data_IF_249195865327
#
_entry.id   IF_249195865327
#
_cell.length_a   1.000
_cell.length_b   1.000
_cell.length_c   1.000
_cell.angle_alpha   90.00
_cell.angle_beta   90.00
_cell.angle_gamma   90.00
#
_symmetry.space_group_name_H-M   'P 1'
#
loop_
_entity.id
_entity.type
_entity.pdbx_description
1 polymer ?
#
# COMPACT_ATOMS: atom_id res chain seq x y z
N UNK A 1 17.33 6.21 -0.80
CA UNK A 1 15.83 6.62 -0.06
C UNK A 1 15.19 6.51 -1.91
N UNK A 2 14.04 6.57 -1.54
CA UNK A 2 12.69 6.44 -2.70
C UNK A 2 13.26 8.02 -3.77
N UNK A 3 13.50 9.06 -3.18
CA UNK A 3 13.44 10.45 -4.05
C UNK A 3 15.14 9.65 -4.86
N UNK A 4 15.95 9.07 -4.67
CA UNK A 4 17.03 8.89 -4.84
C UNK A 4 17.13 7.55 -6.22
N UNK A 5 15.94 7.14 -6.61
CA UNK A 5 15.36 5.97 -7.57
C UNK A 5 14.28 6.45 -8.31
N UNK A 6 13.94 7.77 -8.75
CA UNK A 6 13.07 8.11 -9.62
C UNK A 6 13.80 7.22 -11.49
N UNK A 7 14.41 7.25 -11.74
CA UNK A 7 15.23 6.97 -13.23
C UNK A 7 14.18 5.76 -12.97
N UNK A 8 14.78 4.49 -12.10
CA UNK A 8 14.38 2.97 -11.98
C UNK A 8 13.07 2.82 -12.05
N UNK A 9 12.07 3.95 -11.30
CA UNK A 9 10.65 3.68 -11.64
C UNK A 9 10.65 4.01 -12.77
N UNK A 10 11.06 5.17 -13.13
CA UNK A 10 10.70 5.85 -14.58
C UNK A 10 11.08 4.48 -15.72
N UNK A 11 11.60 3.74 -15.94
CA UNK A 11 12.22 2.55 -16.92
C UNK A 11 11.40 1.47 -16.47
N UNK A 12 11.01 1.35 -15.16
CA UNK A 12 9.52 -0.17 -15.84
C UNK A 12 8.59 0.70 -15.97
N UNK A 13 8.46 1.99 -15.64
CA UNK A 13 6.61 2.30 -16.06
C UNK A 13 6.56 2.64 -17.56
N UNK A 14 8.24 2.51 -18.41
CA UNK A 14 8.12 3.36 -19.42
C UNK A 14 8.31 1.43 -20.47
N UNK A 15 8.77 0.62 -19.59
CA UNK A 15 8.66 -0.70 -19.95
C UNK A 15 7.37 -1.54 -20.09
N UNK A 16 6.64 -1.03 -18.90
CA UNK A 16 4.88 -1.31 -18.88
C UNK A 16 4.24 -1.08 -19.86
N UNK A 17 4.52 0.46 -20.57
CA UNK A 17 4.00 1.71 -21.36
C UNK A 17 4.08 0.45 -22.73
N UNK A 18 5.30 -0.15 -23.22
CA UNK A 18 5.49 -0.77 -23.96
C UNK A 18 4.54 -1.77 -24.42
N UNK A 19 4.84 -2.67 -23.21
CA UNK A 19 3.61 -3.78 -23.17
C UNK A 19 2.50 -3.89 -23.10
N UNK A 20 1.99 -2.68 -23.39
CA UNK A 20 0.38 -2.23 -23.18
C UNK A 20 -0.13 -2.89 -21.61
N UNK A 21 0.85 -2.78 -21.03
CA UNK A 21 0.32 -3.16 -19.65
C UNK A 21 0.15 -1.43 -18.82
N UNK A 22 0.46 -0.74 -18.83
CA UNK A 22 -0.21 0.68 -18.96
C UNK A 22 0.08 2.03 -20.04
N UNK A 23 -0.85 3.16 -19.51
CA UNK A 23 -0.96 3.77 -21.19
C UNK A 23 -0.83 5.36 -19.93
N UNK A 24 -0.43 6.25 -21.28
CA UNK A 24 -0.76 7.75 -20.83
C UNK A 24 -2.41 7.99 -20.84
N UNK A 25 -2.44 8.65 -19.41
CA UNK A 25 -3.35 9.87 -18.84
C UNK A 25 -3.13 11.05 -19.41
N UNK A 26 -4.08 11.63 -19.51
CA UNK A 26 -3.76 13.28 -19.97
C UNK A 26 -4.81 13.89 -18.74
N UNK A 27 -5.95 13.15 -18.27
CA UNK A 27 -6.73 13.62 -17.74
C UNK A 27 -6.49 14.80 -16.47
N UNK A 28 -7.14 16.33 -16.54
CA UNK A 28 -6.75 17.04 -15.19
C UNK A 28 -7.36 16.73 -13.71
N UNK A 29 -6.67 17.26 -13.38
CA UNK A 29 -7.04 17.16 -11.57
C UNK A 29 -8.28 17.32 -11.39
N UNK A 30 -8.94 18.34 -12.26
CA UNK A 30 -10.16 19.20 -11.86
C UNK A 30 -11.34 18.02 -12.59
N UNK A 31 -10.45 17.67 -13.75
CA UNK A 31 -11.95 16.14 -13.91
C UNK A 31 -11.96 15.31 -13.62
N UNK A 32 -10.93 14.93 -13.00
CA UNK A 32 -11.05 13.76 -11.77
C UNK A 32 -11.30 14.14 -10.71
N UNK A 33 -11.80 15.05 -10.02
CA UNK A 33 -12.32 15.50 -9.00
C UNK A 33 -13.72 15.39 -9.10
N UNK A 34 -13.75 16.06 -10.22
CA UNK A 34 -15.43 16.12 -10.82
C UNK A 34 -16.18 14.49 -10.44
N UNK A 35 -15.36 13.85 -11.71
CA UNK A 35 -15.88 12.29 -11.48
C UNK A 35 -15.89 11.84 -10.51
N UNK A 36 -14.94 11.91 -9.46
CA UNK A 36 -14.90 11.61 -7.92
C UNK A 36 -15.77 12.23 -7.06
N UNK A 37 -16.51 13.38 -7.14
CA UNK A 37 -17.95 13.94 -6.06
C UNK A 37 -18.85 13.09 -7.15
N UNK A 38 -19.20 12.99 -8.28
CA UNK A 38 -19.92 12.43 -8.92
C UNK A 38 -20.52 10.78 -8.62
N UNK A 39 -19.46 10.23 -8.30
CA UNK A 39 -19.04 8.93 -7.95
C UNK A 39 -19.64 8.98 -6.48
N UNK A 40 -19.20 9.16 -5.95
CA UNK A 40 -20.02 9.83 -3.96
C UNK A 40 -20.82 10.12 -4.25
N UNK A 41 -21.64 10.96 -4.84
CA UNK A 41 -22.92 11.17 -4.54
C UNK A 41 -24.09 10.45 -5.21
N UNK A 42 -23.38 9.27 -6.11
CA UNK A 42 -24.48 7.87 -6.29
C UNK A 42 -24.04 7.03 -5.83
N UNK A 43 -23.32 7.35 -4.37
CA UNK A 43 -22.93 6.00 -3.27
C UNK A 43 -22.38 5.16 -4.53
N UNK A 44 -21.46 5.35 -5.24
CA UNK A 44 -20.76 4.55 -5.90
C UNK A 44 -19.69 4.97 -5.71
N UNK A 45 -18.26 3.49 -5.14
CA UNK A 45 -17.00 4.04 -4.76
C UNK A 45 -16.36 4.39 -6.14
N UNK A 46 -15.38 5.60 -5.97
CA UNK A 46 -14.89 6.50 -7.36
C UNK A 46 -13.51 5.22 -7.38
N UNK A 47 -13.76 5.37 -8.66
CA UNK A 47 -12.59 4.82 -9.39
C UNK A 47 -12.60 5.51 -10.81
N UNK A 48 -11.00 5.77 -11.45
CA UNK A 48 -11.30 5.94 -12.63
C UNK A 48 -12.08 5.25 -13.88
N UNK A 49 -12.40 6.06 -14.60
CA UNK A 49 -13.73 5.93 -16.01
C UNK A 49 -12.73 5.08 -16.91
N UNK A 50 -11.14 5.22 -17.28
CA UNK A 50 -10.40 4.83 -18.46
C UNK A 50 -11.02 5.33 -19.68
N UNK A 51 -11.24 6.74 -19.09
CA UNK A 51 -11.60 7.80 -20.52
C UNK A 51 -9.98 7.79 -20.96
N UNK A 52 -9.00 7.62 -20.73
CA UNK A 52 -7.97 8.15 -21.74
C UNK A 52 -6.90 5.86 -22.49
N UNK A 53 -7.88 5.29 -21.65
CA UNK A 53 -7.24 3.68 -21.95
C UNK A 53 -6.83 3.48 -23.24
N UNK A 54 -8.07 3.79 -24.41
CA UNK A 54 -7.82 3.54 -25.93
C UNK A 54 -7.67 5.04 -26.60
N UNK A 55 -6.92 5.85 -26.23
CA UNK A 55 -6.57 7.05 -26.78
C UNK A 55 -5.85 6.62 -28.13
N UNK A 56 -6.14 7.21 -29.52
CA UNK A 56 -5.83 7.11 -30.45
C UNK A 56 -4.53 7.56 -30.55
N UNK A 57 -3.20 7.58 -31.59
CA UNK A 57 -1.91 7.95 -31.27
C UNK A 57 -2.12 9.43 -32.08
N UNK A 58 -3.20 9.73 -32.83
CA UNK A 58 -3.65 11.58 -33.30
C UNK A 58 -3.79 12.24 -31.73
N UNK A 59 -4.54 11.51 -31.06
CA UNK A 59 -5.23 11.94 -29.79
C UNK A 59 -4.13 12.22 -28.73
N UNK A 60 -3.21 11.15 -28.51
CA UNK A 60 -1.93 11.73 -28.13
C UNK A 60 -1.02 12.60 -27.99
N UNK A 61 -0.57 12.88 -29.46
CA UNK A 61 0.10 13.41 -30.23
C UNK A 61 -0.36 14.97 -30.17
N UNK A 62 -1.99 15.14 -29.96
CA UNK A 62 -2.56 16.73 -30.16
C UNK A 62 -2.55 16.77 -28.25
N UNK A 63 -2.87 16.17 -27.45
CA UNK A 63 -2.49 16.74 -25.80
C UNK A 63 -1.03 17.13 -25.89
N UNK A 64 0.33 16.07 -26.73
CA UNK A 64 1.58 16.66 -26.11
C UNK A 64 1.87 17.92 -26.96
N UNK A 65 1.08 18.32 -28.47
CA UNK A 65 1.95 19.45 -28.94
C UNK A 65 1.13 20.80 -28.10
N UNK A 66 0.05 20.27 -27.20
CA UNK A 66 -0.73 21.35 -26.26
C UNK A 66 -0.20 21.52 -24.82
N UNK A 67 1.19 20.75 -24.62
CA UNK A 67 2.13 20.81 -23.58
C UNK A 67 1.81 20.28 -22.00
N UNK A 68 0.35 19.35 -22.30
CA UNK A 68 0.04 18.45 -21.70
C UNK A 68 0.83 17.26 -21.18
N UNK A 69 1.83 17.33 -19.96
CA UNK A 69 2.03 16.16 -19.26
C UNK A 69 1.27 14.99 -18.75
N UNK A 70 1.37 13.67 -19.28
CA UNK A 70 0.65 12.56 -18.97
C UNK A 70 1.21 12.43 -17.93
N UNK A 71 -0.07 11.85 -16.56
CA UNK A 71 0.47 10.71 -15.89
C UNK A 71 0.72 9.24 -16.63
N UNK A 72 1.11 8.19 -15.80
CA UNK A 72 1.40 6.72 -16.25
C UNK A 72 0.40 6.23 -15.91
N UNK A 73 -0.58 5.85 -16.12
CA UNK A 73 -1.84 4.57 -15.53
C UNK A 73 -1.36 2.94 -15.38
N UNK A 74 -1.03 2.49 -14.91
CA UNK A 74 -1.41 1.15 -14.50
C UNK A 74 -3.20 0.25 -15.13
N UNK A 75 -3.07 -0.72 -16.19
CA UNK A 75 -4.30 -1.22 -16.49
C UNK A 75 -4.66 -2.32 -15.99
N UNK A 76 -5.60 -2.45 -15.35
CA UNK A 76 -6.34 -3.14 -14.11
C UNK A 76 -7.82 -4.00 -15.23
N UNK A 77 -7.44 -5.34 -15.29
CA UNK A 77 -8.15 -6.56 -15.95
C UNK A 77 -9.65 -6.64 -14.28
N UNK A 78 -10.64 -7.11 -15.07
CA UNK A 78 -11.65 -7.19 -14.32
C UNK A 78 -11.42 -8.78 -13.04
N UNK A 79 -10.95 -9.42 -13.45
CA UNK A 79 -10.54 -10.90 -13.10
C UNK A 79 -10.54 -10.64 -11.30
N UNK A 80 -10.38 -11.77 -10.45
CA UNK A 80 -10.06 -11.81 -9.26
C UNK A 80 -8.48 -11.81 -8.98
N UNK A 81 -8.08 -11.28 -7.86
CA UNK A 81 -7.57 -10.50 -7.27
C UNK A 81 -7.18 -11.91 -5.45
N UNK A 82 -6.55 -12.80 -5.83
CA UNK A 82 -6.26 -13.87 -4.42
C UNK A 82 -5.09 -13.75 -3.97
N UNK A 83 -5.36 -13.89 -2.55
CA UNK A 83 -3.62 -13.88 -1.96
C UNK A 83 -3.91 -14.79 -0.54
N UNK A 84 -3.25 -14.97 0.65
CA UNK A 84 -2.86 -15.42 1.55
C UNK A 84 -2.28 -14.46 2.14
N UNK A 85 -3.13 -14.20 3.45
CA UNK A 85 -2.65 -13.20 4.09
C UNK A 85 -2.39 -14.30 5.61
N UNK A 86 -0.82 -13.89 5.91
CA UNK A 86 -0.73 -14.45 7.02
C UNK A 86 -1.28 -14.26 8.69
N UNK A 87 -2.15 -13.35 8.73
CA UNK A 87 -2.62 -12.36 9.81
C UNK A 87 -4.36 -12.77 9.45
N UNK A 88 -4.75 -12.31 8.11
CA UNK A 88 -6.22 -12.18 7.87
C UNK A 88 -6.48 -13.52 7.19
N UNK A 89 -6.10 -14.35 6.80
CA UNK A 89 -6.19 -15.43 6.14
C UNK A 89 -6.27 -15.31 4.62
N UNK A 90 -7.14 -16.16 3.71
CA UNK A 90 -8.04 -15.97 2.34
C UNK A 90 -8.44 -14.41 2.58
N UNK A 91 -7.63 -13.76 0.97
CA UNK A 91 -7.80 -12.45 0.87
C UNK A 91 -9.17 -12.37 -0.61
N UNK A 92 -9.78 -12.14 -1.24
CA UNK A 92 -10.49 -11.94 -2.24
C UNK A 92 -10.62 -10.67 -3.28
N UNK A 93 -9.91 -9.85 -4.09
CA UNK A 93 -10.73 -8.44 -4.28
C UNK A 93 -11.08 -8.86 -6.21
N UNK A 94 -11.57 -8.04 -6.65
CA UNK A 94 -12.04 -7.51 -7.96
C UNK A 94 -11.60 -7.12 -8.59
N UNK A 95 -10.80 -7.13 -9.64
CA UNK A 95 -10.29 -5.74 -10.45
C UNK A 95 -10.89 -4.77 -11.03
N UNK A 96 -12.57 -4.99 -11.07
CA UNK A 96 -13.05 -3.83 -11.22
C UNK A 96 -13.69 -2.97 -10.14
N UNK A 97 -13.20 -3.03 -8.62
CA UNK A 97 -13.42 -2.67 -7.52
C UNK A 97 -12.18 -1.64 -7.60
N UNK A 98 -10.98 -2.02 -8.17
CA UNK A 98 -10.18 -1.59 -8.25
C UNK A 98 -9.55 -0.52 -9.21
N UNK A 99 -9.87 -0.38 -10.36
CA UNK A 99 -9.78 0.23 -11.77
C UNK A 99 -8.53 0.49 -11.71
N UNK A 100 -8.30 1.42 -13.05
CA UNK A 100 -6.89 1.92 -13.39
C UNK A 100 -6.13 3.11 -12.64
N UNK A 101 -5.03 2.85 -12.25
CA UNK A 101 -4.57 3.89 -11.16
C UNK A 101 -2.98 4.13 -11.57
N UNK A 102 -2.85 5.04 -11.18
CA UNK A 102 -1.52 6.12 -11.25
C UNK A 102 -0.36 5.13 -10.52
N UNK A 103 0.41 4.91 -11.67
CA UNK A 103 1.84 4.12 -11.15
C UNK A 103 3.17 5.66 -11.63
N UNK A 104 3.15 6.74 -12.25
CA UNK A 104 3.88 7.24 -12.45
C UNK A 104 2.98 8.76 -12.45
N UNK A 105 3.06 10.10 -11.97
CA UNK A 105 2.74 11.29 -11.99
C UNK A 105 3.09 12.03 -13.05
N UNK A 106 2.26 12.97 -13.14
CA UNK A 106 3.23 13.94 -14.79
C UNK A 106 4.36 14.65 -14.43
N UNK A 107 4.43 14.87 -12.93
CA UNK A 107 5.57 15.37 -12.60
C UNK A 107 6.97 14.23 -12.40
N UNK A 108 7.01 13.06 -12.82
CA UNK A 108 7.44 12.12 -12.94
C UNK A 108 7.79 11.63 -11.17
N UNK A 109 7.43 11.58 -10.73
CA UNK A 109 7.36 11.18 -9.48
C UNK A 109 6.26 9.96 -9.06
N UNK A 110 6.99 8.80 -8.40
CA UNK A 110 5.98 7.03 -8.21
C UNK A 110 5.34 7.16 -7.71
N UNK A 111 4.16 6.59 -7.74
CA UNK A 111 2.87 6.53 -6.59
C UNK A 111 3.42 5.48 -5.97
N UNK A 112 2.76 5.02 -4.99
CA UNK A 112 3.35 4.49 -3.51
C UNK A 112 3.35 2.88 -4.15
N UNK A 113 2.18 2.79 -4.28
CA UNK A 113 1.75 1.16 -5.26
C UNK A 113 2.92 0.41 -6.21
N UNK A 114 3.48 1.88 -7.09
CA UNK A 114 4.43 1.33 -7.85
C UNK A 114 5.70 1.28 -7.05
N UNK A 115 6.56 2.21 -6.85
CA UNK A 115 7.80 2.52 -5.68
C UNK A 115 7.75 1.35 -4.89
N UNK A 116 6.86 1.18 -4.21
CA UNK A 116 6.90 -0.25 -2.69
C UNK A 116 7.15 -1.15 -3.74
N UNK A 117 6.29 -1.37 -4.56
CA UNK A 117 6.28 -3.01 -5.69
C UNK A 117 7.85 -3.12 -6.46
N UNK A 118 8.14 -2.20 -6.68
CA UNK A 118 9.51 -2.32 -7.73
C UNK A 118 10.94 -2.32 -6.45
N UNK A 119 10.49 -1.84 -5.06
CA UNK A 119 11.69 -2.00 -4.32
C UNK A 119 11.45 -2.69 -3.01
N UNK A 120 10.43 -3.48 -3.31
CA UNK A 120 10.87 -4.73 -2.60
C UNK A 120 11.05 -6.39 -3.36
N UNK A 121 10.52 -6.44 -4.96
CA UNK A 121 11.30 -7.08 -5.42
C UNK A 121 12.87 -6.85 -5.71
N UNK A 122 13.84 -5.65 -5.91
CA UNK A 122 14.94 -5.01 -6.00
C UNK A 122 15.40 -5.35 -4.34
N UNK A 123 14.71 -5.16 -3.72
CA UNK A 123 15.78 -5.60 -2.28
C UNK A 123 14.97 -6.61 -1.82
N UNK A 124 14.58 -7.67 -2.67
CA UNK A 124 14.56 -9.16 -2.22
C UNK A 124 13.40 -9.34 -0.88
N UNK A 125 12.69 -8.29 -0.78
CA UNK A 125 11.92 -8.51 0.29
C UNK A 125 10.97 -9.81 0.35
N UNK A 126 11.12 -10.34 1.42
CA UNK A 126 9.91 -11.95 1.03
C UNK A 126 8.57 -11.58 2.19
N UNK A 127 8.86 -10.52 2.93
CA UNK A 127 7.61 -10.39 4.06
C UNK A 127 7.31 -9.13 4.05
N UNK A 128 5.96 -8.75 3.68
CA UNK A 128 5.83 -7.16 4.31
C UNK A 128 4.81 -7.46 5.57
N UNK A 129 5.66 -6.76 6.29
CA UNK A 129 4.26 -6.77 7.51
C UNK A 129 3.74 -5.26 7.61
N UNK A 130 2.53 -4.78 7.88
CA UNK A 130 2.43 -3.93 7.62
C UNK A 130 0.78 -3.56 8.72
N UNK A 131 0.33 -2.10 8.81
CA UNK A 131 -1.00 -1.96 9.58
C UNK A 131 -2.24 -2.59 8.33
N UNK A 132 -3.37 -2.82 8.89
CA UNK A 132 -4.19 -3.53 8.45
C UNK A 132 -5.41 -2.50 7.00
N UNK A 133 -4.85 -0.84 7.33
CA UNK A 133 -5.55 0.16 6.75
C UNK A 133 -4.32 0.50 5.45
N UNK A 134 -3.39 -0.92 5.40
CA UNK A 134 -3.05 -0.96 3.84
C UNK A 134 -3.93 -1.90 3.38
N UNK A 135 -4.56 -2.51 3.50
CA UNK A 135 -5.10 -4.02 3.19
C UNK A 135 -5.18 -4.11 1.84
N UNK A 136 -6.01 -2.63 1.35
CA UNK A 136 -6.48 -2.30 -0.04
C UNK A 136 -5.76 -2.32 -1.30
N UNK A 137 -4.12 -2.04 -0.70
CA UNK A 137 -3.21 -1.80 -1.60
C UNK A 137 -2.92 -3.02 -1.90
N UNK A 138 -2.42 -4.03 -1.61
CA UNK A 138 -2.16 -5.24 -1.76
C UNK A 138 -2.52 -6.06 -2.97
N UNK A 139 -3.93 -6.20 -3.45
CA UNK A 139 -4.42 -6.47 -4.47
C UNK A 139 -3.76 -5.57 -5.65
N UNK A 140 -3.58 -4.02 -5.95
CA UNK A 140 -2.43 -3.22 -6.70
C UNK A 140 -1.28 -3.97 -6.87
N UNK A 141 -0.50 -4.34 -5.63
CA UNK A 141 0.99 -4.47 -5.70
C UNK A 141 0.61 -5.74 -6.15
N UNK A 142 -0.20 -7.02 -6.28
CA UNK A 142 0.19 -8.20 -6.37
C UNK A 142 0.06 -7.85 -7.97
N UNK A 143 -1.09 -7.05 -8.39
CA UNK A 143 -1.26 -7.06 -10.18
C UNK A 143 0.32 -6.27 -10.78
N UNK A 144 0.48 -5.15 -9.73
CA UNK A 144 2.02 -5.10 -10.46
C UNK A 144 3.22 -6.22 -10.26
N UNK A 145 3.44 -6.55 -9.27
CA UNK A 145 3.92 -7.70 -9.43
C UNK A 145 4.02 -8.81 -10.91
N UNK A 146 2.85 -9.18 -10.92
CA UNK A 146 2.34 -9.94 -12.32
C UNK A 146 2.66 -9.57 -13.54
N UNK A 147 2.65 -8.38 -13.13
CA UNK A 147 2.81 -7.78 -14.75
C UNK A 147 4.16 -7.37 -14.56
N UNK A 148 4.85 -6.98 -13.98
CA UNK A 148 6.38 -7.49 -13.92
C UNK A 148 7.07 -8.54 -13.96
N UNK A 149 6.73 -9.50 -14.00
CA UNK A 149 7.03 -10.62 -13.26
C UNK A 149 7.92 -11.04 -12.28
N UNK A 150 7.52 -10.23 -11.01
CA UNK A 150 8.17 -10.64 -9.99
C UNK A 150 7.35 -11.49 -8.99
N UNK A 151 8.35 -12.21 -8.11
CA UNK A 151 7.42 -12.58 -7.48
C UNK A 151 6.83 -11.88 -5.79
N UNK A 152 5.98 -12.53 -5.73
CA UNK A 152 5.17 -11.76 -4.29
C UNK A 152 5.35 -12.26 -3.22
N UNK A 153 6.24 -11.12 -1.94
CA UNK A 153 6.07 -11.78 -1.12
C UNK A 153 5.13 -12.04 -0.23
N UNK A 154 4.71 -12.64 1.32
CA UNK A 154 4.00 -13.16 2.17
C UNK A 154 3.76 -12.03 2.75
N UNK A 155 2.37 -11.18 2.82
CA UNK A 155 1.73 -10.61 3.18
C UNK A 155 1.44 -10.80 4.63
N UNK A 156 1.41 -10.10 5.92
CA UNK A 156 0.76 -10.20 7.19
C UNK A 156 0.08 -8.28 7.63
N UNK A 157 -1.15 -8.36 7.81
CA UNK A 157 -1.70 -7.35 7.91
C UNK A 157 -2.36 -7.01 9.61
N UNK A 158 -1.61 -5.99 9.98
CA UNK A 158 -1.45 -6.05 11.77
C UNK A 158 -2.75 -5.41 12.04
N UNK A 159 -3.76 -5.87 12.89
CA UNK A 159 -4.58 -5.12 13.67
C UNK A 159 -4.45 -3.32 14.01
N UNK A 160 -5.16 -2.64 13.86
CA UNK A 160 -4.69 -1.23 14.56
C UNK A 160 -4.76 -1.66 15.96
N UNK A 161 -4.08 -0.43 16.50
CA UNK A 161 -3.88 0.07 18.19
C UNK A 161 -5.44 1.07 18.35
N UNK A 162 -5.65 0.62 19.70
CA UNK A 162 -7.30 1.25 19.47
C UNK A 162 -6.41 1.85 20.98
N UNK A 163 -7.06 3.47 21.04
CA UNK A 163 -7.10 3.44 22.50
C UNK A 163 -8.05 3.49 23.55
N UNK A 164 -8.37 3.61 25.01
CA UNK A 164 -8.88 3.41 25.72
C UNK A 164 -10.70 3.53 24.92
N UNK A 165 -10.40 4.65 24.75
CA UNK A 165 -11.68 4.91 24.46
C UNK A 165 -12.60 4.21 22.83
N UNK A 166 -11.87 2.99 22.78
CA UNK A 166 -11.60 1.95 21.57
C UNK A 166 -11.48 2.90 20.11
N UNK A 167 -11.42 3.95 20.34
CA UNK A 167 -11.32 4.69 18.88
C UNK A 167 -9.42 4.53 18.32
N UNK A 168 -9.63 4.49 16.36
CA UNK A 168 -7.90 4.48 16.52
C UNK A 168 -7.41 5.34 17.77
N UNK A 169 -5.90 4.55 17.72
CA UNK A 169 -5.00 5.41 18.59
C UNK A 169 -4.34 6.62 17.26
N UNK A 170 -4.30 7.75 17.61
CA UNK A 170 -3.89 8.70 16.84
C UNK A 170 -3.09 10.06 17.68
N UNK A 171 -2.19 10.63 17.15
CA UNK A 171 -1.80 11.82 18.05
C UNK A 171 -2.53 12.16 18.61
N UNK A 172 -4.11 12.96 18.27
CA UNK A 172 -4.84 13.99 18.65
C UNK A 172 -6.26 13.04 19.80
N UNK A 173 -5.48 11.92 19.66
CA UNK A 173 -6.25 10.68 20.81
C UNK A 173 -5.45 10.17 21.98
N UNK A 174 -4.15 11.02 22.33
CA UNK A 174 -3.11 10.15 23.39
C UNK A 174 -2.15 9.00 22.60
N UNK A 175 -1.90 9.64 21.67
CA UNK A 175 -0.76 8.38 20.95
C UNK A 175 0.76 9.51 21.17
N UNK A 176 1.25 8.51 22.75
CA UNK A 176 2.71 9.22 22.34
C UNK A 176 3.91 8.78 21.48
N UNK A 177 4.63 9.70 21.18
CA UNK A 177 5.61 9.18 20.24
C UNK A 177 6.73 8.50 21.36
N UNK A 178 7.31 7.87 20.56
CA UNK A 178 8.80 6.94 21.26
C UNK A 178 9.51 7.99 21.62
N UNK A 179 9.82 9.56 21.12
CA UNK A 179 10.85 10.23 21.82
C UNK A 179 10.35 11.25 23.28
N UNK A 180 8.82 11.16 23.45
CA UNK A 180 8.01 11.33 24.25
C UNK A 180 8.11 10.98 25.27
N UNK A 181 7.84 9.01 25.06
CA UNK A 181 8.12 7.98 26.12
C UNK A 181 9.68 8.21 26.66
N UNK A 182 10.68 7.87 25.56
CA UNK A 182 11.97 8.68 26.46
C UNK A 182 12.17 9.54 27.17
N UNK A 183 11.68 10.62 26.41
CA UNK A 183 11.57 12.01 27.15
C UNK A 183 11.01 11.95 28.62
N UNK A 184 9.99 11.34 29.06
CA UNK A 184 9.28 10.73 30.14
C UNK A 184 10.11 9.88 30.88
N UNK A 185 11.31 9.33 30.72
CA UNK A 185 12.23 8.28 31.32
C UNK A 185 11.95 6.64 31.29
N UNK A 186 10.68 6.45 30.51
CA UNK A 186 10.58 5.29 30.30
C UNK A 186 11.53 4.05 29.65
N UNK A 187 11.89 3.01 30.03
CA UNK A 187 13.25 2.22 29.74
C UNK A 187 12.94 1.48 28.41
N UNK A 188 14.10 1.73 27.45
CA UNK A 188 13.50 1.37 26.07
C UNK A 188 13.03 -0.51 26.17
N UNK A 189 13.66 -1.11 26.94
CA UNK A 189 13.15 -2.38 27.16
C UNK A 189 11.73 -2.28 27.57
N UNK A 190 11.27 -1.75 28.28
CA UNK A 190 10.07 -1.22 28.82
C UNK A 190 8.87 -1.37 27.38
N UNK A 191 8.94 -0.50 27.03
CA UNK A 191 8.74 -0.09 25.60
C UNK A 191 8.45 -0.91 24.89
N UNK A 192 9.73 -1.75 24.07
CA UNK A 192 9.83 -3.08 23.13
C UNK A 192 8.65 -3.57 23.91
N UNK A 193 9.06 -4.05 24.83
CA UNK A 193 8.05 -5.35 25.45
C UNK A 193 6.90 -4.71 25.78
N UNK A 194 6.18 -3.67 26.04
CA UNK A 194 4.83 -3.15 25.92
C UNK A 194 4.45 -3.16 24.37
N UNK A 195 4.63 -3.06 23.31
CA UNK A 195 4.70 -2.87 21.97
C UNK A 195 4.05 -4.33 21.44
N UNK A 196 5.31 -5.50 22.04
CA UNK A 196 5.34 -6.43 21.38
C UNK A 196 3.81 -7.54 22.19
N UNK A 197 3.31 -6.81 23.14
CA UNK A 197 2.40 -7.48 23.85
C UNK A 197 0.87 -6.89 22.90
N UNK A 198 1.38 -5.83 22.33
CA UNK A 198 0.01 -5.18 21.45
C UNK A 198 -0.53 -5.57 20.29
N UNK A 199 -1.27 -7.16 20.12
CA UNK A 199 -1.64 -7.97 19.10
C UNK A 199 -0.45 -9.12 19.00
N UNK A 200 0.19 -9.25 19.86
CA UNK A 200 0.65 -10.89 20.22
C UNK A 200 1.10 -11.38 21.53
N UNK A 201 0.61 -12.59 21.75
CA UNK A 201 1.21 -12.93 23.11
C UNK A 201 1.89 -14.46 22.60
N UNK A 202 3.24 -14.60 23.66
CA UNK A 202 3.79 -16.05 23.92
C UNK A 202 3.18 -16.73 23.84
N UNK A 203 3.62 -18.29 24.01
CA UNK A 203 3.20 -19.56 24.14
C UNK A 203 2.91 -19.88 25.62
N UNK A 204 3.95 -19.49 26.09
CA UNK A 204 3.92 -19.91 27.51
C UNK A 204 2.86 -18.11 28.55
N UNK A 205 2.08 -17.84 27.87
CA UNK A 205 1.53 -16.44 28.62
C UNK A 205 2.34 -15.14 29.39
N UNK A 206 4.00 -15.32 29.09
CA UNK A 206 5.04 -14.45 30.36
C UNK A 206 4.45 -13.40 29.17
N UNK A 207 4.08 -12.38 30.26
CA UNK A 207 4.05 -10.38 30.00
C UNK A 207 5.61 -9.73 29.83
N UNK A 208 6.31 -10.22 30.66
CA UNK A 208 7.81 -9.63 31.04
C UNK A 208 9.04 -10.43 30.04
N UNK A 209 9.48 -10.07 29.19
CA UNK A 209 10.56 -10.70 28.65
C UNK A 209 11.59 -9.69 28.11
N UNK A 210 12.50 -10.07 27.88
CA UNK A 210 13.32 -9.53 27.62
C UNK A 210 13.62 -9.66 25.90
N UNK A 211 14.10 -9.03 25.15
CA UNK A 211 14.12 -8.69 23.73
C UNK A 211 14.78 -10.36 22.88
N UNK A 212 15.61 -10.52 23.86
CA UNK A 212 16.27 -11.88 23.25
C UNK A 212 15.16 -13.34 23.42
N UNK A 213 14.32 -13.11 24.19
CA UNK A 213 12.84 -14.11 24.93
C UNK A 213 12.51 -13.81 23.43
N UNK A 214 11.53 -12.48 22.88
CA UNK A 214 10.94 -12.24 22.21
C UNK A 214 11.79 -12.83 20.85
N UNK A 215 12.67 -12.39 20.74
CA UNK A 215 13.05 -12.76 19.14
C UNK A 215 12.95 -14.33 19.15
N UNK A 216 12.90 -15.17 20.10
CA UNK A 216 13.13 -16.38 19.74
C UNK A 216 11.29 -17.05 19.81
N UNK A 217 10.84 -16.14 20.74
CA UNK A 217 9.18 -16.86 20.73
C UNK A 217 8.62 -16.31 19.56
N UNK A 218 8.85 -15.18 18.93
CA UNK A 218 8.38 -14.43 18.13
C UNK A 218 7.95 -15.50 16.69
N UNK A 219 6.44 -15.57 16.54
CA UNK A 219 5.71 -16.25 15.29
C UNK A 219 4.97 -14.86 14.87
N UNK A 220 4.91 -14.81 14.07
CA UNK A 220 3.35 -14.09 12.98
C UNK A 220 2.45 -14.70 13.34
N UNK A 221 2.34 -16.34 12.95
CA UNK A 221 1.03 -16.97 13.02
C UNK A 221 0.11 -16.18 14.39
N UNK A 222 0.91 -16.05 15.48
CA UNK A 222 0.51 -16.25 16.63
C UNK A 222 0.02 -14.81 16.94
N UNK A 223 0.09 -13.82 15.69
CA UNK A 223 0.03 -12.31 15.88
C UNK A 223 -1.75 -12.07 15.81
N UNK A 224 -2.62 -11.09 16.77
CA UNK A 224 -3.93 -11.50 16.63
C UNK A 224 -4.54 -10.60 15.50
N UNK A 225 -5.61 -10.96 15.34
CA UNK A 225 -6.60 -10.52 14.36
C UNK A 225 -7.50 -9.44 14.73
N UNK A 226 -7.59 -9.41 16.25
CA UNK A 226 -8.21 -8.72 17.08
C UNK A 226 -7.24 -6.61 17.21
N UNK A 227 -8.00 -6.12 17.41
CA UNK A 227 -7.60 -4.72 17.46
C UNK A 227 -6.82 -4.94 18.87
N UNK A 228 -5.52 -3.90 19.91
CA UNK A 228 -4.76 -4.43 20.69
C UNK A 228 -5.48 -3.05 21.35
N UNK A 229 -5.91 -2.84 22.56
CA UNK A 229 -6.38 -1.60 23.14
C UNK A 229 -5.13 -1.21 24.57
#
# INVERSE_FOLDING_TARGET
RQSERLNIYKELADKLLKEGKAYKCFCSEEELNKKRKESLSKGLPPRYDGKCCNLSSEEIVSYEQKGIKPSIRFKVDSGLIEFEDTVRGKMTFKGSDIGDFVILRSDGVSAYNFAVTVDDDLMKITHVIRGEDHLSNTPRQILLNQAMGFDSPRFAHLSMILGHDKSRLSKRHGAESVKELREEGYLPEAVINYLSLLGWSSEDGREIMPLSDIIKLFSIERVSKSPAV
#
